data_IF_311741072031
#
_entry.id   IF_311741072031
#
_cell.length_a   1.000
_cell.length_b   1.000
_cell.length_c   1.000
_cell.angle_alpha   90.00
_cell.angle_beta   90.00
_cell.angle_gamma   90.00
#
_symmetry.space_group_name_H-M   'P 1'
#
loop_
_entity.id
_entity.type
_entity.pdbx_description
1 polymer ?
#
# COMPACT_ATOMS: atom_id res chain seq x y z
N UNK A 1 13.24 10.76 19.12
CA UNK A 1 12.72 9.57 19.98
C UNK A 1 12.80 8.34 18.81
N UNK A 2 12.36 6.98 19.88
CA UNK A 2 13.00 5.55 18.91
C UNK A 2 11.77 5.18 18.03
N UNK A 3 12.14 4.54 17.45
CA UNK A 3 11.05 3.82 16.50
C UNK A 3 10.41 2.75 17.38
N UNK A 4 9.62 2.58 17.45
CA UNK A 4 8.65 2.17 17.59
C UNK A 4 7.81 1.43 16.71
N UNK A 5 8.59 -0.11 16.74
CA UNK A 5 8.48 -0.90 15.67
C UNK A 5 6.84 -1.79 15.69
N UNK A 6 6.34 -2.07 16.69
CA UNK A 6 5.59 -2.55 17.25
C UNK A 6 4.00 -1.12 16.00
N UNK A 7 4.13 -0.65 16.73
CA UNK A 7 3.13 0.88 15.94
C UNK A 7 3.31 1.37 14.68
N UNK A 8 4.41 0.87 14.44
CA UNK A 8 5.24 1.17 12.81
C UNK A 8 4.31 -0.29 11.87
N UNK A 9 4.87 -1.33 12.49
CA UNK A 9 4.17 -2.04 12.14
C UNK A 9 2.52 -2.86 12.13
N UNK A 10 2.04 -2.02 13.00
CA UNK A 10 0.53 -1.70 13.12
C UNK A 10 -0.19 -0.82 11.76
N UNK A 11 0.53 0.05 12.09
CA UNK A 11 0.62 1.18 10.80
C UNK A 11 0.60 0.64 9.15
N UNK A 12 1.23 0.08 9.04
CA UNK A 12 1.55 -0.45 7.39
C UNK A 12 0.51 -1.48 7.33
N UNK A 13 0.02 -2.17 7.88
CA UNK A 13 -0.82 -3.14 7.50
C UNK A 13 -2.04 -2.74 7.89
N UNK A 14 -2.45 -1.54 8.37
CA UNK A 14 -3.64 -0.74 7.87
C UNK A 14 -3.56 -0.34 6.58
N UNK A 15 -2.61 0.62 6.37
CA UNK A 15 -2.25 0.99 5.00
C UNK A 15 -2.51 -0.21 3.75
N UNK A 16 -1.71 -1.17 4.30
CA UNK A 16 -2.01 -2.72 3.03
C UNK A 16 -3.35 -2.78 3.14
N UNK A 17 -4.13 -2.89 4.54
CA UNK A 17 -5.49 -3.49 3.72
C UNK A 17 -6.38 -2.22 3.04
N UNK A 18 -6.08 -0.96 3.21
CA UNK A 18 -5.95 0.32 2.32
C UNK A 18 -6.29 0.03 1.02
N UNK A 19 -5.06 -0.30 0.54
CA UNK A 19 -4.54 -0.39 -0.82
C UNK A 19 -5.36 -1.47 -1.30
N UNK A 20 -5.14 -2.67 -0.46
CA UNK A 20 -6.28 -3.63 -1.17
C UNK A 20 -7.13 -3.83 -1.47
N UNK A 21 -8.19 -2.83 -0.56
CA UNK A 21 -9.21 -2.48 -0.43
C UNK A 21 -9.32 -1.26 -2.07
N UNK A 22 -8.60 -0.68 -2.34
CA UNK A 22 -8.58 0.58 -3.36
C UNK A 22 -8.52 -0.80 -4.51
N UNK A 23 -7.56 -1.66 -4.45
CA UNK A 23 -7.22 -2.41 -5.51
C UNK A 23 -8.36 -3.25 -6.00
N UNK A 24 -9.20 -3.81 -5.05
CA UNK A 24 -10.02 -4.53 -5.44
C UNK A 24 -11.33 -3.57 -6.45
N UNK A 25 -11.53 -2.64 -5.88
CA UNK A 25 -12.55 -1.41 -6.68
C UNK A 25 -11.73 -1.30 -8.13
N UNK A 26 -10.50 -1.42 -8.14
CA UNK A 26 -10.05 -1.44 -9.33
C UNK A 26 -10.06 -2.31 -10.58
N UNK A 27 -9.95 -3.52 -9.74
CA UNK A 27 -10.51 -4.98 -10.23
C UNK A 27 -11.89 -5.05 -11.05
N UNK A 28 -13.11 -4.15 -10.48
CA UNK A 28 -13.92 -4.19 -11.01
C UNK A 28 -14.24 -3.36 -12.48
N UNK A 29 -13.43 -2.66 -12.56
CA UNK A 29 -13.56 -1.68 -13.79
C UNK A 29 -12.70 -2.12 -14.75
N UNK A 30 -12.09 -3.26 -14.57
CA UNK A 30 -11.13 -3.89 -15.55
C UNK A 30 -11.72 -5.00 -16.81
N UNK A 31 -11.85 -4.72 -17.72
CA UNK A 31 -12.27 -6.25 -18.20
C UNK A 31 -11.40 -7.33 -18.80
N UNK A 32 -9.92 -6.81 -18.89
CA UNK A 32 -9.28 -7.95 -18.61
C UNK A 32 -8.22 -8.24 -18.36
N UNK A 33 -8.32 -9.37 -17.36
CA UNK A 33 -7.10 -9.66 -16.19
C UNK A 33 -5.34 -9.25 -16.16
N UNK A 34 -5.02 -9.47 -16.88
CA UNK A 34 -3.88 -9.35 -17.85
C UNK A 34 -3.21 -7.83 -17.40
N UNK A 35 -4.39 -7.25 -18.19
CA UNK A 35 -4.32 -5.30 -18.19
C UNK A 35 -4.08 -4.67 -16.92
N UNK A 36 -5.31 -5.32 -16.22
CA UNK A 36 -5.39 -4.95 -14.87
C UNK A 36 -4.02 -5.55 -13.75
N UNK A 37 -3.92 -6.64 -14.37
CA UNK A 37 -2.38 -6.75 -13.77
C UNK A 37 -0.92 -5.96 -13.70
N UNK A 38 -1.21 -5.63 -14.99
CA UNK A 38 0.21 -5.09 -15.62
C UNK A 38 0.02 -3.32 -15.17
N UNK A 39 -1.39 -3.04 -14.84
CA UNK A 39 -1.92 -1.31 -14.39
C UNK A 39 -1.49 -1.45 -12.86
N UNK A 40 -2.16 -2.47 -12.19
CA UNK A 40 -2.11 -2.37 -10.70
C UNK A 40 -0.50 -2.40 -10.34
N UNK A 41 0.36 -3.05 -10.86
CA UNK A 41 1.84 -3.78 -11.24
C UNK A 41 2.17 -2.12 -11.01
N UNK A 42 2.13 -1.29 -12.60
CA UNK A 42 2.69 0.02 -12.71
C UNK A 42 2.02 0.63 -11.26
N UNK A 43 0.87 1.20 -10.77
CA UNK A 43 0.34 1.97 -10.20
C UNK A 43 0.96 1.63 -8.71
N UNK A 44 1.55 0.49 -8.18
CA UNK A 44 2.20 0.27 -6.95
C UNK A 44 3.32 1.19 -6.85
N UNK A 45 3.62 0.97 -7.60
CA UNK A 45 5.26 1.53 -8.21
C UNK A 45 5.13 3.31 -8.23
N UNK A 46 4.31 3.61 -8.82
CA UNK A 46 4.21 4.97 -9.10
C UNK A 46 3.40 5.66 -7.90
N UNK A 47 2.27 5.13 -7.14
CA UNK A 47 1.56 5.60 -6.42
C UNK A 47 2.21 5.48 -4.60
N UNK A 48 3.11 4.75 -4.38
CA UNK A 48 3.48 4.52 -3.36
C UNK A 48 4.48 5.97 -2.66
N UNK A 49 5.35 6.39 -4.04
CA UNK A 49 6.09 7.62 -3.87
C UNK A 49 4.74 8.91 -3.78
N UNK A 50 3.17 8.90 -4.14
CA UNK A 50 2.75 10.11 -3.81
C UNK A 50 1.94 9.48 -2.35
N UNK A 51 2.01 8.26 -2.47
CA UNK A 51 1.61 8.74 -0.98
C UNK A 51 2.41 9.04 0.65
N UNK A 52 3.77 8.93 -0.10
CA UNK A 52 4.42 9.69 0.98
C UNK A 52 4.53 10.92 0.77
N UNK A 53 4.58 11.68 -0.45
CA UNK A 53 4.76 13.02 -0.82
C UNK A 53 3.23 13.65 -1.00
N UNK A 54 2.22 13.47 -0.31
CA UNK A 54 1.08 14.60 -0.88
C UNK A 54 0.78 14.68 0.14
N UNK A 55 1.18 16.43 0.64
CA UNK A 55 0.89 17.09 1.76
C UNK A 55 -0.85 16.97 1.79
N UNK A 56 -1.88 16.58 0.49
CA UNK A 56 -3.16 16.88 0.41
C UNK A 56 -4.01 16.03 1.17
N UNK A 57 -3.44 14.75 1.67
CA UNK A 57 -3.81 13.50 1.99
C UNK A 57 -4.87 13.59 2.58
N UNK A 58 -6.59 13.15 1.93
CA UNK A 58 -7.51 13.13 2.76
C UNK A 58 -7.73 11.90 3.28
N UNK A 59 -6.67 10.74 3.42
CA UNK A 59 -7.40 9.36 3.42
C UNK A 59 -6.52 9.37 5.41
N UNK A 60 -7.20 9.62 6.18
CA UNK A 60 -6.98 9.16 7.51
C UNK A 60 -6.17 8.08 7.70
N UNK A 61 -5.86 6.72 6.53
CA UNK A 61 -4.91 5.90 7.12
C UNK A 61 -3.44 6.30 6.90
N UNK A 62 -3.06 6.60 5.73
CA UNK A 62 -1.54 7.75 5.53
C UNK A 62 -1.78 9.37 6.20
N UNK A 63 -2.94 9.74 7.14
CA UNK A 63 -2.32 10.92 7.41
C UNK A 63 -1.76 10.19 8.80
N UNK A 64 -2.08 8.84 9.45
CA UNK A 64 -1.77 8.40 11.03
C UNK A 64 0.02 7.84 10.76
N UNK A 65 0.42 7.63 8.95
CA UNK A 65 1.31 6.84 9.28
C UNK A 65 2.48 8.65 8.68
N UNK A 66 1.93 9.80 8.00
CA UNK A 66 2.95 10.54 8.23
C UNK A 66 2.79 11.18 9.97
N UNK A 67 2.03 11.44 10.46
CA UNK A 67 1.90 11.79 11.80
C UNK A 67 3.09 11.05 12.76
N UNK A 68 3.39 9.66 12.09
CA UNK A 68 4.18 8.32 13.07
C UNK A 68 5.24 9.05 12.41
N UNK A 69 5.54 9.24 11.33
CA UNK A 69 6.88 9.68 10.54
C UNK A 69 7.16 11.01 11.38
N UNK A 70 6.72 12.07 11.48
CA UNK A 70 6.54 13.64 12.00
C UNK A 70 7.50 13.60 13.54
N UNK A 71 6.34 12.47 14.20
CA UNK A 71 6.51 12.40 15.91
C UNK A 71 7.76 11.45 15.89
N UNK A 72 7.96 11.02 15.38
CA UNK A 72 9.47 9.68 15.45
C UNK A 72 10.62 10.06 14.57
N UNK A 73 10.50 11.35 13.96
CA UNK A 73 11.78 11.96 12.73
C UNK A 73 11.79 13.39 13.40
N UNK A 74 11.41 13.73 14.54
CA UNK A 74 10.92 15.77 14.21
C UNK A 74 12.14 16.78 13.42
N UNK A 75 13.13 15.73 13.43
CA UNK A 75 14.22 16.65 12.41
C UNK A 75 14.50 16.14 10.94
N UNK A 76 13.75 15.32 10.65
CA UNK A 76 13.66 14.65 9.38
C UNK A 76 13.03 15.30 8.06
N UNK A 77 12.41 16.53 8.37
CA UNK A 77 11.62 17.40 7.34
C UNK A 77 12.45 17.56 5.93
N UNK A 78 12.24 17.39 4.56
CA UNK A 78 13.11 17.41 3.37
C UNK A 78 12.86 19.25 3.60
N UNK A 79 14.00 19.49 2.87
CA UNK A 79 14.92 18.77 2.53
C UNK A 79 15.75 18.78 3.48
N UNK A 80 15.89 19.19 4.62
CA UNK A 80 16.89 19.09 5.77
C UNK A 80 17.48 18.82 6.63
N UNK A 81 17.08 17.19 6.50
CA UNK A 81 17.29 16.25 7.28
C UNK A 81 18.43 16.04 7.67
N UNK A 82 19.22 15.29 9.01
CA UNK A 82 20.24 14.87 9.23
C UNK A 82 20.67 13.94 8.61
N UNK A 83 22.00 13.54 8.32
CA UNK A 83 22.11 12.45 7.70
C UNK A 83 21.69 10.89 8.40
N UNK A 84 22.02 10.69 9.10
CA UNK A 84 21.72 9.78 9.93
C UNK A 84 20.20 9.10 10.15
N UNK A 85 19.05 10.63 10.09
CA UNK A 85 17.62 10.44 9.94
C UNK A 85 17.55 10.10 8.67
N UNK A 86 18.31 10.63 7.66
CA UNK A 86 17.48 10.00 6.74
C UNK A 86 17.58 8.49 6.27
N UNK A 87 18.78 8.06 6.51
CA UNK A 87 18.56 6.30 6.23
C UNK A 87 17.86 5.99 7.42
N UNK A 88 17.23 6.06 8.73
CA UNK A 88 16.76 5.91 9.30
C UNK A 88 15.08 5.90 8.67
N UNK A 89 14.77 7.12 8.31
CA UNK A 89 13.75 7.33 7.42
C UNK A 89 13.36 6.57 6.05
N UNK A 90 14.25 6.26 5.51
CA UNK A 90 14.25 5.13 4.47
C UNK A 90 14.33 3.80 5.05
N UNK A 91 14.55 3.61 5.88
CA UNK A 91 14.77 2.01 5.96
C UNK A 91 12.67 1.83 6.65
N UNK A 92 11.80 3.12 7.04
CA UNK A 92 10.53 2.84 7.07
C UNK A 92 9.91 2.78 6.28
N UNK A 93 10.19 3.78 5.05
CA UNK A 93 9.66 4.10 3.74
C UNK A 93 9.87 2.85 3.09
N UNK A 94 10.20 2.51 3.10
CA UNK A 94 11.20 1.12 1.90
C UNK A 94 10.52 0.07 3.08
N UNK A 95 10.36 -0.06 4.50
CA UNK A 95 9.06 -1.42 4.89
C UNK A 95 7.69 -0.90 4.55
N UNK A 96 7.54 -0.19 4.31
CA UNK A 96 6.04 0.46 3.46
C UNK A 96 6.19 -0.49 2.42
N UNK A 97 6.33 -0.06 1.64
CA UNK A 97 6.97 -0.10 -0.27
C UNK A 97 6.90 -1.67 -0.26
N UNK A 98 7.81 -2.16 0.55
CA UNK A 98 7.69 -3.70 0.13
C UNK A 98 6.63 -4.08 0.64
N UNK A 99 5.64 -4.08 1.94
CA UNK A 99 4.72 -4.13 2.36
C UNK A 99 3.23 -4.29 1.44
N UNK A 100 3.32 -3.17 0.75
CA UNK A 100 2.64 -2.76 -0.21
C UNK A 100 2.67 -3.40 -1.19
N UNK A 101 4.09 -3.86 -1.88
CA UNK A 101 4.30 -4.30 -3.38
C UNK A 101 4.07 -5.80 -3.25
N UNK A 102 4.55 -6.62 -2.21
CA UNK A 102 4.28 -7.80 -1.19
C UNK A 102 2.81 -8.73 -0.83
N UNK A 103 2.21 -7.58 -0.60
CA UNK A 103 0.80 -7.80 -0.04
C UNK A 103 0.18 -9.05 -1.22
N UNK A 104 -1.07 -10.27 -0.86
CA UNK A 104 -1.67 -11.18 -1.80
C UNK A 104 -2.68 -10.50 -2.17
N UNK A 105 -2.79 -9.79 -3.43
CA UNK A 105 -3.75 -9.34 -3.82
C UNK A 105 -4.78 -9.61 -4.36
N UNK A 106 -4.46 -11.20 -4.98
CA UNK A 106 -5.84 -12.19 -5.35
C UNK A 106 -6.15 -12.76 -4.09
N UNK A 107 -5.35 -13.20 -3.54
CA UNK A 107 -6.00 -13.60 -2.10
C UNK A 107 -7.32 -12.39 -1.24
N UNK A 108 -6.51 -11.61 -1.26
CA UNK A 108 -7.85 -10.74 -0.82
C UNK A 108 -9.03 -10.21 -1.95
N UNK A 109 -8.80 -10.16 -2.79
CA UNK A 109 -9.96 -10.61 -4.06
C UNK A 109 -10.59 -11.70 -3.83
N UNK A 110 -9.84 -13.14 -3.49
CA UNK A 110 -10.70 -14.32 -3.71
C UNK A 110 -11.77 -14.57 -2.23
N UNK A 111 -11.12 -13.71 -1.67
CA UNK A 111 -11.78 -13.64 -0.10
C UNK A 111 -13.49 -12.28 -0.13
N UNK A 112 -12.87 -11.73 -1.12
CA UNK A 112 -13.85 -10.61 -1.42
C UNK A 112 -14.80 -11.15 -2.84
N UNK A 113 -14.74 -12.31 -3.63
CA UNK A 113 -14.78 -13.18 -5.10
C UNK A 113 -16.76 -11.97 -5.55
N UNK A 114 -17.53 -11.99 -4.35
CA UNK A 114 -18.77 -11.38 -4.47
C UNK A 114 -19.07 -10.58 -4.46
N UNK A 115 -17.98 -9.38 -4.44
CA UNK A 115 -18.17 -8.35 -5.11
C UNK A 115 -17.65 -8.01 -5.72
N UNK A 116 -17.08 -8.81 -6.79
CA UNK A 116 -16.59 -8.23 -8.05
C UNK A 116 -17.26 -8.48 -9.28
N UNK A 117 -17.61 -7.48 -10.06
CA UNK A 117 -18.21 -8.03 -11.29
C UNK A 117 -17.51 -8.67 -12.27
N UNK A 118 -16.29 -8.82 -12.17
CA UNK A 118 -15.38 -8.89 -13.59
C UNK A 118 -15.42 -10.39 -13.50
N UNK A 119 -16.08 -10.47 -14.58
CA UNK A 119 -15.89 -12.49 -14.87
C UNK A 119 -14.96 -13.04 -15.08
N UNK A 120 -13.99 -12.14 -15.91
CA UNK A 120 -12.79 -13.15 -16.19
C UNK A 120 -11.84 -13.22 -15.03
N UNK A 121 -11.94 -12.64 -14.40
CA UNK A 121 -10.72 -12.04 -13.10
C UNK A 121 -11.43 -12.86 -11.88
N UNK A 122 -12.85 -13.11 -12.35
CA UNK A 122 -13.30 -14.36 -10.81
C UNK A 122 -13.13 -16.27 -11.34
N UNK A 123 -13.53 -16.47 -12.79
CA UNK A 123 -12.64 -17.31 -12.98
C UNK A 123 -11.51 -17.80 -12.88
N UNK A 124 -10.54 -16.56 -13.14
CA UNK A 124 -9.05 -16.88 -13.10
C UNK A 124 -9.05 -17.27 -11.45
N UNK A 125 -9.73 -16.54 -10.76
CA UNK A 125 -9.39 -16.65 -9.05
C UNK A 125 -9.89 -18.00 -8.82
N UNK A 126 -11.16 -18.56 -9.05
CA UNK A 126 -11.47 -19.79 -8.64
C UNK A 126 -10.76 -20.99 -9.38
N UNK A 127 -9.97 -20.68 -10.99
CA UNK A 127 -8.93 -21.63 -11.42
C UNK A 127 -7.38 -21.52 -10.16
N UNK A 128 -7.12 -20.64 -9.55
CA UNK A 128 -5.89 -20.66 -8.93
C UNK A 128 -6.52 -21.06 -7.60
N UNK A 129 -7.69 -20.73 -6.78
CA UNK A 129 -7.31 -20.96 -5.07
C UNK A 129 -8.90 -22.09 -4.98
N UNK A 130 -9.37 -23.01 -6.25
CA UNK A 130 -10.22 -23.85 -5.81
C UNK A 130 -9.97 -25.35 -6.73
N UNK A 131 -8.78 -25.16 -6.58
CA UNK A 131 -7.93 -26.70 -7.50
C UNK A 131 -9.02 -27.88 -6.56
#
# INVERSE_FOLDING_TARGET
MKRDIKRENEIIREIVEHVKQFYLWKIDNYDNYNEFYRNVYNEINDDSYNYFYDDNQKDPVMGVFCRYMVETFPNGSYPWFAEKDRKRIYAVEIKLLKAIKNADYERYAYEHIDEIENRVYKIHLKNRFEK
#
